data_IF_710210659540
#
_entry.id   IF_710210659540
#
_cell.length_a   1.000
_cell.length_b   1.000
_cell.length_c   1.000
_cell.angle_alpha   90.00
_cell.angle_beta   90.00
_cell.angle_gamma   90.00
#
_symmetry.space_group_name_H-M   'P 1'
#
loop_
_entity.id
_entity.type
_entity.pdbx_description
1 polymer ?
#
# COMPACT_ATOMS: atom_id res chain seq x y z
N UNK A 1 -9.67 1.66 1.42
CA UNK A 1 -9.33 2.54 0.14
C UNK A 1 -9.21 3.42 0.99
N UNK A 2 -8.12 4.85 0.08
CA UNK A 2 -7.76 6.07 0.48
C UNK A 2 -8.51 6.76 -1.25
N UNK A 3 -9.67 7.31 -0.42
CA UNK A 3 -9.90 8.18 -1.56
C UNK A 3 -9.33 9.87 -1.59
N UNK A 4 -8.75 10.23 -0.86
CA UNK A 4 -7.74 11.83 -0.66
C UNK A 4 -6.50 11.37 -0.99
N UNK A 5 -6.02 10.58 -1.19
CA UNK A 5 -4.30 10.46 -1.71
C UNK A 5 -4.16 11.62 -2.40
N UNK A 6 -2.51 11.79 -1.86
CA UNK A 6 -1.63 12.60 -3.15
C UNK A 6 -2.37 14.29 -2.43
N UNK A 7 -1.21 15.21 -2.91
CA UNK A 7 -1.39 16.73 -2.95
C UNK A 7 -2.26 17.50 -2.75
N UNK A 8 -3.29 17.10 -3.30
CA UNK A 8 -4.56 17.60 -4.23
C UNK A 8 -5.67 17.01 -3.49
N UNK A 9 -5.28 15.64 -2.98
CA UNK A 9 -6.68 15.55 -2.37
C UNK A 9 -7.75 14.49 -2.90
N UNK A 10 -7.04 14.47 -4.33
CA UNK A 10 -8.11 14.46 -5.97
C UNK A 10 -7.34 12.47 -6.33
N UNK A 11 -6.56 11.93 -5.34
CA UNK A 11 -6.21 10.37 -5.92
C UNK A 11 -7.21 9.55 -5.58
N UNK A 12 -7.69 8.51 -6.35
CA UNK A 12 -8.05 7.09 -5.27
C UNK A 12 -6.80 6.30 -4.99
N UNK A 13 -6.24 5.66 -4.34
CA UNK A 13 -5.74 4.44 -4.09
C UNK A 13 -6.33 3.53 -3.39
N UNK A 14 -6.04 2.21 -4.42
CA UNK A 14 -6.80 1.20 -3.35
C UNK A 14 -5.73 -0.21 -3.32
N UNK A 15 -6.11 -0.63 -1.91
CA UNK A 15 -5.05 -2.06 -1.56
C UNK A 15 -6.04 -3.11 -0.78
N UNK A 16 -5.41 -4.51 -1.80
CA UNK A 16 -6.05 -5.36 -2.13
C UNK A 16 -5.11 -6.42 -1.23
N UNK A 17 -5.88 -7.16 -0.19
CA UNK A 17 -4.83 -8.00 0.51
C UNK A 17 -5.58 -9.50 0.05
N UNK A 18 -4.33 -10.51 0.46
CA UNK A 18 -4.69 -11.52 -0.24
C UNK A 18 -3.98 -12.58 0.50
N UNK A 19 -4.93 -14.17 0.52
CA UNK A 19 -4.30 -14.87 1.49
C UNK A 19 -2.92 -15.53 1.20
N UNK A 20 -1.88 -14.73 0.86
CA UNK A 20 -0.74 -15.25 0.79
C UNK A 20 0.42 -13.97 1.99
N UNK A 21 0.03 -13.08 2.54
CA UNK A 21 0.65 -11.90 2.89
C UNK A 21 1.21 -10.99 2.31
N UNK A 22 0.60 -10.97 0.75
CA UNK A 22 0.61 -9.72 -0.31
C UNK A 22 -0.34 -9.22 -0.62
N UNK A 23 0.03 -7.26 -0.30
CA UNK A 23 -0.97 -6.39 -0.75
C UNK A 23 -0.43 -6.06 -2.28
N UNK A 24 -1.34 -6.21 -2.91
CA UNK A 24 -1.57 -5.26 -4.32
C UNK A 24 -2.10 -3.51 -3.88
N UNK A 25 -1.32 -2.57 -4.56
CA UNK A 25 -1.66 -1.17 -4.75
C UNK A 25 -2.18 -0.97 -6.38
N UNK A 26 -3.28 -0.22 -6.05
CA UNK A 26 -3.71 -0.01 -7.60
C UNK A 26 -3.80 1.52 -7.07
N UNK A 27 -3.84 2.49 -8.03
CA UNK A 27 -4.38 3.77 -8.85
C UNK A 27 -5.92 3.64 -9.55
N UNK A 28 -6.76 4.02 -9.10
CA UNK A 28 -8.04 4.06 -9.58
C UNK A 28 -8.19 5.54 -10.23
N UNK A 29 -8.49 5.84 -11.38
CA UNK A 29 -8.60 6.61 -12.20
C UNK A 29 -9.84 6.70 -12.64
N UNK A 30 -11.02 7.91 -11.90
CA UNK A 30 -12.07 7.94 -11.91
C UNK A 30 -12.67 9.04 -12.78
N UNK A 31 -13.48 8.85 -13.52
CA UNK A 31 -13.93 10.01 -14.45
C UNK A 31 -15.56 10.05 -13.80
N UNK A 32 -15.77 11.69 -13.69
CA UNK A 32 -17.01 11.65 -13.26
C UNK A 32 -18.10 10.56 -12.08
N UNK A 33 -16.91 10.61 -11.16
CA UNK A 33 -17.50 9.33 -10.10
C UNK A 33 -17.87 7.81 -10.48
N UNK A 34 -17.47 7.73 -11.85
CA UNK A 34 -17.33 6.28 -11.72
C UNK A 34 -16.04 6.11 -12.49
N UNK A 35 -15.94 4.29 -12.27
CA UNK A 35 -14.11 4.35 -11.94
C UNK A 35 -14.21 3.45 -13.54
N UNK A 36 -13.14 4.66 -14.20
CA UNK A 36 -12.47 4.19 -15.94
C UNK A 36 -11.42 3.37 -15.77
N UNK A 37 -10.43 3.07 -15.27
CA UNK A 37 -9.71 2.17 -15.13
C UNK A 37 -8.68 2.07 -13.97
N UNK A 38 -8.06 1.33 -13.89
CA UNK A 38 -7.03 1.12 -12.62
C UNK A 38 -5.24 1.37 -13.42
N UNK A 39 -4.49 1.56 -12.61
CA UNK A 39 -3.62 1.43 -12.92
C UNK A 39 -2.42 0.70 -11.62
N UNK A 40 -2.07 -0.34 -11.97
CA UNK A 40 -1.15 -1.24 -11.17
C UNK A 40 0.02 -0.32 -10.39
N UNK A 41 0.41 -0.21 -9.15
CA UNK A 41 1.53 0.53 -8.46
C UNK A 41 2.91 -0.60 -8.14
N UNK A 42 2.40 -1.38 -6.97
CA UNK A 42 2.84 -2.01 -6.37
C UNK A 42 2.37 -3.26 -6.10
N UNK A 43 3.55 -4.41 -5.54
CA UNK A 43 3.20 -5.62 -4.71
C UNK A 43 4.01 -5.70 -3.90
N UNK A 44 3.65 -5.92 -2.76
CA UNK A 44 3.73 -5.86 -1.34
C UNK A 44 4.11 -7.60 -0.46
N UNK A 45 5.13 -8.20 -0.17
CA UNK A 45 4.54 -8.88 0.79
C UNK A 45 5.05 -8.36 2.30
N UNK A 46 4.11 -8.42 3.00
CA UNK A 46 4.16 -7.82 4.65
C UNK A 46 3.70 -9.24 5.79
N UNK A 47 3.78 -9.89 5.23
CA UNK A 47 4.49 -11.51 6.24
C UNK A 47 5.70 -10.90 6.68
N UNK A 48 5.77 -11.05 7.87
CA UNK A 48 6.76 -11.41 8.75
C UNK A 48 7.30 -12.58 9.45
N UNK A 49 7.72 -14.13 9.05
CA UNK A 49 7.89 -15.07 9.63
C UNK A 49 8.65 -14.74 11.50
N UNK A 50 9.87 -14.01 10.74
CA UNK A 50 10.38 -13.66 12.96
C UNK A 50 9.52 -13.33 13.63
N UNK A 51 8.43 -13.06 13.28
CA UNK A 51 7.59 -11.85 14.08
C UNK A 51 6.28 -12.60 14.20
N UNK A 52 5.50 -13.33 13.37
CA UNK A 52 4.51 -13.46 12.92
C UNK A 52 3.98 -15.10 12.82
N UNK A 53 5.27 -15.76 12.73
CA UNK A 53 5.14 -17.57 12.78
C UNK A 53 5.12 -17.54 14.48
N UNK A 54 4.07 -18.47 14.52
CA UNK A 54 3.73 -18.85 16.22
C UNK A 54 3.96 -20.23 16.18
N UNK A 55 5.30 -20.71 16.67
CA UNK A 55 5.09 -22.00 17.22
C UNK A 55 5.52 -23.08 15.63
N UNK A 56 6.04 -22.50 15.20
CA UNK A 56 6.40 -22.74 13.76
C UNK A 56 5.45 -22.38 12.35
N UNK A 57 3.97 -22.87 12.76
CA UNK A 57 2.88 -22.57 12.21
C UNK A 57 3.02 -21.28 11.47
N UNK A 58 2.95 -21.28 9.92
CA UNK A 58 2.52 -20.01 9.14
C UNK A 58 1.53 -20.05 8.64
N UNK A 59 0.24 -18.86 9.21
CA UNK A 59 -1.08 -18.44 8.80
C UNK A 59 -0.39 -17.07 7.95
N UNK A 60 -0.23 -17.08 6.69
CA UNK A 60 -0.48 -15.94 5.95
C UNK A 60 -1.50 -15.20 5.09
N UNK A 61 -2.60 -15.35 5.63
CA UNK A 61 -4.23 -14.98 5.53
C UNK A 61 -4.08 -14.00 6.05
N UNK A 62 -4.17 -12.46 5.08
CA UNK A 62 -4.87 -11.53 5.88
C UNK A 62 -6.44 -11.48 6.31
N UNK A 63 -6.30 -11.09 7.44
CA UNK A 63 -8.00 -11.24 8.20
C UNK A 63 -8.37 -9.36 8.09
N UNK A 64 -7.50 -8.72 8.12
CA UNK A 64 -8.34 -7.22 7.95
C UNK A 64 -6.87 -6.48 8.12
N UNK A 65 -7.86 -5.40 7.32
CA UNK A 65 -6.73 -3.88 6.47
C UNK A 65 -7.71 -2.75 7.25
N UNK A 66 -6.91 -2.13 7.87
CA UNK A 66 -7.75 -0.69 8.42
C UNK A 66 -6.28 0.78 7.90
N UNK A 67 -6.93 1.63 7.09
CA UNK A 67 -5.69 3.17 6.54
C UNK A 67 -5.97 3.61 7.60
N UNK A 68 -4.62 4.06 7.86
CA UNK A 68 -4.37 5.34 8.97
C UNK A 68 -3.95 6.30 8.17
N UNK A 69 -4.83 7.22 7.65
CA UNK A 69 -4.59 8.57 6.42
C UNK A 69 -3.90 9.43 7.34
N UNK A 70 -3.69 9.92 8.71
CA UNK A 70 -3.01 10.63 9.29
C UNK A 70 -1.83 10.26 9.57
N UNK A 71 -1.54 9.15 10.61
CA UNK A 71 -0.12 8.39 10.56
C UNK A 71 0.76 7.96 9.59
N UNK A 72 0.13 8.24 8.03
CA UNK A 72 0.56 7.83 7.24
C UNK A 72 1.20 5.91 7.02
N UNK A 73 -0.09 5.66 7.78
CA UNK A 73 0.10 3.69 7.51
C UNK A 73 -1.22 3.06 7.26
N UNK A 74 -0.56 1.47 6.89
CA UNK A 74 -2.28 0.55 6.28
C UNK A 74 -2.11 -0.31 7.40
N UNK A 75 -2.53 -0.56 8.33
CA UNK A 75 -2.89 -1.74 9.54
C UNK A 75 -2.97 -2.79 8.72
N UNK A 76 -2.30 -3.85 9.24
CA UNK A 76 -2.98 -5.37 8.29
C UNK A 76 -2.83 -6.47 9.44
N UNK A 77 -3.76 -6.84 9.56
CA UNK A 77 -3.91 -7.78 10.52
C UNK A 77 -3.73 -9.22 9.94
N UNK A 78 -3.20 -10.68 10.59
CA UNK A 78 -2.95 -11.61 10.28
C UNK A 78 -3.38 -12.61 11.82
N UNK A 79 -3.76 -13.36 11.84
CA UNK A 79 -4.41 -14.47 12.96
C UNK A 79 -3.40 -14.42 14.03
N UNK A 80 -2.22 -14.21 13.72
CA UNK A 80 -1.49 -14.49 14.60
C UNK A 80 -0.75 -12.84 15.33
N UNK A 81 -0.51 -11.67 14.13
CA UNK A 81 0.03 -10.33 14.68
C UNK A 81 -0.36 -9.09 13.60
N UNK A 82 -0.40 -8.12 13.97
CA UNK A 82 -0.73 -6.98 13.23
C UNK A 82 0.63 -6.44 12.95
N UNK A 83 0.85 -6.14 11.52
CA UNK A 83 1.72 -4.80 11.29
C UNK A 83 1.26 -3.74 10.55
N UNK A 84 2.29 -2.95 10.83
CA UNK A 84 2.10 -1.18 10.71
C UNK A 84 3.07 -0.93 8.72
N UNK A 85 1.76 -0.74 8.00
CA UNK A 85 3.24 -0.83 6.83
C UNK A 85 2.97 0.68 6.38
N UNK A 86 4.31 1.31 5.76
CA UNK A 86 3.62 2.72 5.54
C UNK A 86 3.01 2.55 4.18
N UNK A 87 2.29 3.86 3.69
CA UNK A 87 1.24 4.22 2.51
C UNK A 87 2.02 4.25 1.43
N UNK A 88 3.83 4.93 1.69
CA UNK A 88 4.56 4.95 0.67
C UNK A 88 5.48 4.32 0.78
N UNK A 89 6.61 4.29 0.09
CA UNK A 89 8.44 3.64 0.20
C UNK A 89 8.86 5.01 -1.09
N UNK A 90 8.82 5.65 -0.76
CA UNK A 90 9.35 6.77 -2.00
C UNK A 90 10.91 6.78 -1.63
N UNK A 91 11.26 6.58 -0.46
CA UNK A 91 13.28 6.37 -0.05
C UNK A 91 13.55 5.11 -1.12
N UNK A 92 12.70 4.31 -1.55
CA UNK A 92 12.98 3.21 -2.30
C UNK A 92 13.27 3.59 -3.51
N UNK A 93 13.24 4.50 -4.23
CA UNK A 93 13.62 5.72 -5.56
C UNK A 93 14.99 5.70 -4.96
N UNK A 94 15.73 6.14 -3.78
CA UNK A 94 16.77 6.89 -3.63
C UNK A 94 16.93 8.29 -4.61
N UNK A 95 18.28 8.42 -5.22
CA UNK A 95 18.19 9.47 -5.83
C UNK A 95 17.96 9.65 -7.08
N UNK A 96 17.52 8.51 -7.64
CA UNK A 96 17.03 8.22 -8.91
C UNK A 96 15.32 9.10 -8.78
N UNK A 97 15.61 10.22 -9.78
CA UNK A 97 14.46 11.77 -10.16
C UNK A 97 13.57 10.33 -11.00
N UNK A 98 13.95 10.11 -12.03
CA UNK A 98 13.40 8.67 -13.37
C UNK A 98 12.88 7.71 -12.57
N UNK A 99 13.64 7.21 -11.70
CA UNK A 99 12.43 5.94 -10.72
C UNK A 99 11.31 6.70 -10.24
N UNK A 100 11.54 8.05 -9.55
CA UNK A 100 10.39 8.57 -8.45
C UNK A 100 9.35 8.68 -9.40
N UNK A 101 9.49 9.55 -10.80
CA UNK A 101 8.13 9.68 -11.07
C UNK A 101 7.49 9.28 -11.74
N UNK A 102 8.85 7.78 -12.43
CA UNK A 102 7.75 7.10 -13.06
C UNK A 102 7.11 5.84 -12.60
N UNK A 103 7.46 5.99 -11.03
CA UNK A 103 6.29 5.06 -10.13
C UNK A 103 4.89 5.78 -10.16
N UNK A 104 4.59 6.89 -10.28
CA UNK A 104 3.01 7.40 -11.05
C UNK A 104 2.18 7.34 -9.31
N UNK A 105 3.04 6.99 -8.25
CA UNK A 105 2.64 6.85 -6.90
C UNK A 105 1.97 8.74 -6.32
N UNK A 106 0.83 8.31 -5.84
CA UNK A 106 0.11 9.94 -5.58
C UNK A 106 0.48 10.36 -4.33
N UNK A 107 1.12 9.34 -3.43
CA UNK A 107 1.92 9.77 -2.20
C UNK A 107 3.75 10.39 -2.72
N UNK A 108 4.22 10.18 -3.60
CA UNK A 108 5.53 9.92 -3.84
C UNK A 108 6.02 11.55 -4.89
N UNK A 109 7.10 12.01 -4.49
CA UNK A 109 7.59 13.41 -5.50
C UNK A 109 8.87 13.37 -5.19
N UNK A 110 9.23 14.44 -6.27
CA UNK A 110 11.27 14.64 -6.39
C UNK A 110 10.86 16.02 -5.54
N UNK A 111 11.74 16.15 -4.56
CA UNK A 111 11.84 17.45 -4.06
C UNK A 111 13.51 17.38 -4.70
N UNK A 112 13.78 18.99 -4.99
CA UNK A 112 14.86 19.34 -5.55
C UNK A 112 15.36 20.21 -4.94
#
# INVERSE_FOLDING_TARGET
VDNKAGPHKNHTVVFLGSEKGIILKFLAKMNNGVLNDSLFLEELNVYNPDRCSIDGVDDKRIIGMQIDARGHALWVAFTSCVVKVPLSRCERHGRCKKSCIASRDPYCGWVS
#
